data_IF_589447671474
#
_entry.id   IF_589447671474
#
_cell.length_a   1.000
_cell.length_b   1.000
_cell.length_c   1.000
_cell.angle_alpha   90.00
_cell.angle_beta   90.00
_cell.angle_gamma   90.00
#
_symmetry.space_group_name_H-M   'P 1'
#
loop_
_entity.id
_entity.type
_entity.pdbx_description
1 polymer ?
#
# COMPACT_ATOMS: atom_id res chain seq x y z
N UNK A 1 -38.79 -12.34 44.69
CA UNK A 1 -38.53 -11.01 44.08
C UNK A 1 -36.40 -10.76 43.93
N UNK A 2 -36.53 -11.37 43.43
CA UNK A 2 -34.73 -11.11 43.48
C UNK A 2 -33.82 -10.40 42.07
N UNK A 3 -34.20 -9.10 42.15
CA UNK A 3 -33.47 -8.08 41.11
C UNK A 3 -32.20 -8.38 40.87
N UNK A 4 -31.35 -8.61 39.87
CA UNK A 4 -29.56 -9.25 39.39
C UNK A 4 -29.32 -7.59 39.48
N UNK A 5 -28.59 -7.80 40.45
CA UNK A 5 -27.33 -6.79 41.00
C UNK A 5 -26.44 -6.65 39.04
N UNK A 6 -26.75 -4.84 39.18
CA UNK A 6 -25.78 -4.46 38.37
C UNK A 6 -24.51 -4.29 38.13
N UNK A 7 -23.85 -4.61 37.46
CA UNK A 7 -22.25 -4.67 37.29
C UNK A 7 -21.07 -3.20 38.57
N UNK A 8 -21.17 -3.32 38.95
CA UNK A 8 -20.41 -2.70 40.01
C UNK A 8 -18.76 -2.49 39.87
N UNK A 9 -18.73 -1.63 39.08
CA UNK A 9 -17.62 -0.94 38.23
C UNK A 9 -16.64 -0.59 39.73
N UNK A 10 -15.35 -0.78 39.67
CA UNK A 10 -14.17 -0.49 40.51
C UNK A 10 -13.98 0.80 40.82
N UNK A 11 -13.68 1.67 41.68
CA UNK A 11 -13.36 3.15 41.67
C UNK A 11 -12.12 3.15 41.29
N UNK A 12 -11.43 3.44 40.18
CA UNK A 12 -10.00 3.83 39.71
C UNK A 12 -9.09 4.56 40.91
N UNK A 13 -10.01 5.51 41.77
CA UNK A 13 -9.40 6.09 42.32
C UNK A 13 -9.77 6.22 43.60
N UNK A 14 -8.86 6.37 44.65
CA UNK A 14 -9.70 5.97 46.31
C UNK A 14 -10.17 6.99 46.74
N UNK A 15 -10.90 6.90 47.36
CA UNK A 15 -12.21 7.99 48.39
C UNK A 15 -11.30 8.87 48.57
N UNK A 16 -11.39 10.36 48.39
CA UNK A 16 -10.46 11.29 48.62
C UNK A 16 -9.42 12.51 48.10
N UNK A 17 -9.27 11.80 46.28
CA UNK A 17 -8.42 12.11 45.85
C UNK A 17 -8.66 13.08 44.79
N UNK A 18 -8.47 14.54 45.31
CA UNK A 18 -8.79 15.67 44.58
C UNK A 18 -8.56 15.43 43.35
N UNK A 19 -9.22 15.01 42.20
CA UNK A 19 -9.00 14.94 40.75
C UNK A 19 -9.27 16.58 40.35
N UNK A 20 -7.58 17.32 39.84
CA UNK A 20 -7.47 18.61 39.62
C UNK A 20 -7.74 18.13 38.05
N UNK A 21 -9.06 18.34 36.92
CA UNK A 21 -8.57 17.99 35.33
C UNK A 21 -7.55 19.23 35.32
N UNK A 22 -6.97 18.49 34.05
CA UNK A 22 -5.72 19.07 33.72
C UNK A 22 -6.22 20.45 32.71
N UNK A 23 -6.19 21.44 32.89
CA UNK A 23 -6.73 22.30 32.06
C UNK A 23 -7.31 22.38 30.34
N UNK A 24 -8.59 22.32 29.93
CA UNK A 24 -9.30 21.97 28.23
C UNK A 24 -7.75 22.23 27.54
N UNK A 25 -6.88 21.57 27.08
CA UNK A 25 -6.00 21.60 26.22
C UNK A 25 -6.22 22.52 24.71
N UNK A 26 -8.25 22.06 24.50
CA UNK A 26 -8.39 22.77 23.21
C UNK A 26 -9.72 22.88 23.65
N UNK A 27 -10.38 24.19 23.72
CA UNK A 27 -11.95 24.12 23.76
C UNK A 27 -12.10 24.05 22.24
N UNK A 28 -13.26 23.20 21.69
CA UNK A 28 -13.53 23.10 20.67
C UNK A 28 -15.37 23.85 20.61
N UNK A 29 -14.98 25.05 19.58
CA UNK A 29 -16.36 25.81 20.30
C UNK A 29 -17.69 25.41 19.72
N UNK A 30 -18.67 25.15 20.68
CA UNK A 30 -20.11 24.63 20.78
C UNK A 30 -20.49 25.19 19.44
N UNK A 31 -21.39 24.46 18.81
CA UNK A 31 -21.99 24.37 17.34
C UNK A 31 -23.51 24.67 17.41
N UNK A 32 -23.85 24.92 18.41
CA UNK A 32 -25.25 25.68 19.22
C UNK A 32 -25.41 26.82 19.76
N UNK A 33 -24.09 27.95 20.49
CA UNK A 33 -24.50 29.08 21.13
C UNK A 33 -24.36 29.93 19.96
N UNK A 34 -25.85 30.04 19.86
CA UNK A 34 -26.23 31.42 19.05
C UNK A 34 -26.22 32.74 19.54
N UNK A 35 -25.42 33.39 20.30
CA UNK A 35 -25.57 34.32 20.82
C UNK A 35 -24.38 35.32 21.16
N UNK A 36 -24.56 36.58 20.61
CA UNK A 36 -23.56 37.83 20.97
C UNK A 36 -22.37 37.52 21.68
N UNK A 37 -21.68 38.00 21.12
CA UNK A 37 -20.03 38.59 21.43
C UNK A 37 -19.66 39.64 20.30
N UNK A 38 -19.51 40.65 20.77
CA UNK A 38 -18.86 41.84 19.96
C UNK A 38 -17.09 41.69 20.17
N UNK A 39 -16.76 41.24 19.17
CA UNK A 39 -15.52 41.03 18.81
C UNK A 39 -15.30 41.18 17.06
N UNK A 40 -15.64 41.63 15.99
CA UNK A 40 -15.27 42.37 15.24
C UNK A 40 -13.95 41.23 14.81
N UNK A 41 -14.11 40.15 13.99
CA UNK A 41 -12.38 39.52 13.51
C UNK A 41 -12.46 40.10 12.06
N UNK A 42 -10.96 40.54 12.44
CA UNK A 42 -10.73 41.03 11.20
C UNK A 42 -10.32 40.23 9.75
N UNK A 43 -11.41 39.81 9.03
CA UNK A 43 -11.53 39.15 8.27
C UNK A 43 -10.67 39.45 7.23
N UNK A 44 -9.45 38.54 7.45
CA UNK A 44 -8.53 38.84 6.31
C UNK A 44 -9.20 38.31 4.89
N UNK A 45 -9.13 39.13 3.86
CA UNK A 45 -9.84 39.08 2.52
C UNK A 45 -8.86 38.13 2.08
N UNK A 46 -9.25 36.46 1.99
CA UNK A 46 -8.86 35.34 1.97
C UNK A 46 -9.65 35.27 0.32
N UNK A 47 -8.72 35.45 -0.53
CA UNK A 47 -8.93 35.18 -2.12
C UNK A 47 -8.08 33.60 -2.66
N UNK A 48 -9.05 32.94 -2.59
CA UNK A 48 -9.07 31.13 -3.10
C UNK A 48 -8.23 31.36 -4.04
N UNK A 49 -8.44 32.38 -5.54
CA UNK A 49 -8.05 32.00 -6.56
C UNK A 49 -6.72 32.36 -6.25
N UNK A 50 -6.07 33.71 -5.62
CA UNK A 50 -4.85 33.86 -5.81
C UNK A 50 -3.77 32.98 -4.68
N UNK A 51 -4.29 32.48 -4.08
CA UNK A 51 -3.72 31.46 -3.54
C UNK A 51 -3.30 29.80 -4.49
N UNK A 52 -4.76 29.71 -5.14
CA UNK A 52 -4.46 28.95 -6.00
C UNK A 52 -3.44 29.27 -7.30
N UNK A 53 -3.07 30.28 -7.95
CA UNK A 53 -2.44 30.69 -8.58
C UNK A 53 -0.76 30.85 -7.92
N UNK A 54 -1.00 31.09 -6.86
CA UNK A 54 0.65 31.07 -5.70
C UNK A 54 1.35 29.71 -5.88
N UNK A 55 0.28 28.17 -5.40
CA UNK A 55 0.39 27.04 -5.85
C UNK A 55 0.74 26.47 -7.33
N UNK A 56 0.20 27.21 -7.83
CA UNK A 56 0.17 26.67 -9.38
C UNK A 56 1.83 27.30 -9.27
N UNK A 57 1.92 28.38 -9.84
CA UNK A 57 3.51 29.20 -9.86
C UNK A 57 4.76 28.50 -9.18
N UNK A 58 4.46 27.96 -8.14
CA UNK A 58 5.20 27.29 -7.10
C UNK A 58 5.54 25.76 -7.63
N UNK A 59 4.48 25.21 -8.33
CA UNK A 59 4.71 23.97 -9.23
C UNK A 59 5.36 23.78 -10.23
N UNK A 60 5.01 25.22 -11.37
CA UNK A 60 5.98 25.26 -12.51
C UNK A 60 7.17 25.37 -12.08
N UNK A 61 7.76 26.06 -10.75
CA UNK A 61 9.25 26.24 -10.53
C UNK A 61 10.02 25.12 -10.78
N UNK A 62 8.89 24.00 -10.05
CA UNK A 62 9.65 22.86 -9.28
C UNK A 62 9.81 22.12 -10.10
N UNK A 63 8.50 21.80 -11.67
CA UNK A 63 9.00 21.14 -12.60
C UNK A 63 9.86 21.46 -13.82
N UNK A 64 10.35 22.98 -13.83
CA UNK A 64 11.18 23.62 -14.15
C UNK A 64 12.98 22.73 -14.03
N UNK A 65 12.84 23.17 -12.69
CA UNK A 65 13.76 22.67 -11.67
C UNK A 65 14.13 21.19 -11.88
N UNK A 66 13.49 20.20 -12.02
CA UNK A 66 13.13 19.11 -12.10
C UNK A 66 13.66 18.62 -13.38
N UNK A 67 12.84 19.33 -14.35
CA UNK A 67 13.66 19.13 -15.60
C UNK A 67 14.93 19.37 -15.81
N UNK A 68 15.58 20.41 -15.42
CA UNK A 68 16.57 20.92 -15.59
C UNK A 68 17.65 20.10 -15.23
N UNK A 69 17.50 19.04 -13.77
CA UNK A 69 18.03 18.30 -13.76
C UNK A 69 18.01 16.57 -13.97
N UNK A 70 16.76 16.40 -14.46
CA UNK A 70 17.09 15.86 -16.07
C UNK A 70 17.67 15.68 -17.21
N UNK A 71 17.70 16.84 -17.78
CA UNK A 71 18.78 17.48 -18.92
C UNK A 71 19.61 17.34 -18.17
N UNK A 72 20.43 17.67 -17.37
CA UNK A 72 21.84 17.54 -16.59
C UNK A 72 22.22 16.08 -16.68
N UNK A 73 21.66 15.48 -16.16
CA UNK A 73 21.56 13.97 -15.64
C UNK A 73 21.52 12.99 -16.67
N UNK A 74 20.86 13.16 -18.04
CA UNK A 74 20.83 12.59 -19.45
C UNK A 74 21.94 13.29 -20.47
N UNK A 75 22.51 14.20 -20.38
CA UNK A 75 23.57 15.08 -20.82
C UNK A 75 24.83 14.44 -20.17
N UNK A 76 24.96 14.36 -18.86
CA UNK A 76 25.80 13.40 -18.27
C UNK A 76 26.34 11.93 -19.17
N UNK A 77 24.99 11.46 -18.96
CA UNK A 77 25.23 9.81 -19.60
C UNK A 77 25.65 9.87 -21.20
N UNK A 78 25.17 11.06 -21.93
CA UNK A 78 25.93 11.07 -23.27
C UNK A 78 27.21 11.32 -23.43
N UNK A 79 27.77 11.71 -22.20
CA UNK A 79 29.43 12.14 -22.08
C UNK A 79 30.02 10.30 -21.83
N UNK A 80 29.73 10.12 -21.04
CA UNK A 80 30.75 8.32 -21.05
C UNK A 80 30.85 7.55 -21.77
N UNK A 81 29.88 7.53 -23.01
CA UNK A 81 29.81 6.67 -24.10
C UNK A 81 30.53 6.94 -25.33
N UNK A 82 31.34 8.43 -25.12
CA UNK A 82 31.57 8.67 -26.31
C UNK A 82 33.19 8.43 -26.44
N UNK A 83 34.18 7.72 -25.39
CA UNK A 83 35.44 7.98 -25.37
C UNK A 83 35.94 6.08 -24.77
N UNK A 84 35.77 5.59 -26.01
CA UNK A 84 35.72 4.33 -26.20
C UNK A 84 36.65 3.65 -27.23
N UNK A 85 37.72 4.24 -28.21
CA UNK A 85 38.25 3.52 -28.90
C UNK A 85 39.49 4.24 -29.39
N UNK A 86 40.94 4.13 -28.88
CA UNK A 86 42.10 3.65 -29.63
C UNK A 86 42.91 2.89 -29.01
N UNK A 87 43.98 1.96 -29.42
CA UNK A 87 45.07 1.48 -28.66
C UNK A 87 46.24 2.14 -28.73
N UNK A 88 47.14 1.44 -28.23
CA UNK A 88 49.03 1.68 -28.41
C UNK A 88 49.54 2.34 -27.48
N UNK A 89 50.67 1.24 -26.40
CA UNK A 89 52.10 1.17 -25.85
C UNK A 89 52.91 2.72 -26.15
N UNK A 90 53.33 2.58 -24.63
CA UNK A 90 54.62 3.13 -24.59
C UNK A 90 55.46 3.39 -23.17
N UNK A 91 56.57 2.78 -23.17
CA UNK A 91 57.15 3.04 -21.53
C UNK A 91 57.75 4.43 -21.14
N UNK A 92 57.99 4.70 -20.25
CA UNK A 92 58.88 5.52 -19.32
C UNK A 92 59.48 6.99 -19.48
N UNK A 93 59.55 7.31 -18.19
CA UNK A 93 59.81 8.74 -17.99
C UNK A 93 59.41 9.44 -16.91
N UNK A 94 60.61 9.91 -16.06
CA UNK A 94 60.54 10.43 -14.61
C UNK A 94 61.18 11.59 -14.34
N UNK A 95 60.70 12.72 -13.80
CA UNK A 95 60.95 13.84 -13.09
C UNK A 95 60.00 15.29 -12.44
N UNK A 96 60.16 15.01 -11.60
CA UNK A 96 59.67 16.18 -10.30
C UNK A 96 58.33 17.54 -11.06
N UNK A 97 57.90 17.82 -10.32
CA UNK A 97 57.70 18.83 -9.36
C UNK A 97 56.39 19.09 -8.46
N UNK A 98 56.30 19.26 -7.74
CA UNK A 98 55.18 20.24 -6.65
C UNK A 98 53.50 20.46 -7.32
N UNK A 99 52.79 19.77 -6.93
CA UNK A 99 51.16 20.62 -6.92
C UNK A 99 50.70 19.91 -5.88
N UNK A 100 50.47 20.36 -4.38
CA UNK A 100 49.18 19.90 -3.21
C UNK A 100 48.34 20.07 -4.10
N UNK A 101 47.03 18.66 -3.57
CA UNK A 101 45.99 18.54 -3.77
C UNK A 101 45.41 17.40 -2.28
N UNK A 102 44.58 17.95 -1.49
CA UNK A 102 44.14 17.32 -0.31
C UNK A 102 43.27 16.55 -1.23
N UNK A 103 43.46 15.27 -0.33
CA UNK A 103 42.17 14.29 -0.17
C UNK A 103 40.31 14.79 -0.01
N UNK A 104 39.96 14.24 -1.17
CA UNK A 104 38.09 14.51 -1.03
C UNK A 104 37.61 13.64 -0.28
N UNK A 105 37.42 13.24 0.48
CA UNK A 105 36.68 12.40 1.47
C UNK A 105 35.60 12.36 0.60
N UNK A 106 34.87 11.04 0.04
CA UNK A 106 33.66 11.17 -0.57
C UNK A 106 32.54 11.81 0.10
N UNK A 107 31.77 12.99 -0.26
CA UNK A 107 30.52 13.10 0.04
C UNK A 107 29.59 12.31 0.55
N UNK A 108 29.54 11.40 1.76
CA UNK A 108 28.17 11.02 2.10
C UNK A 108 27.27 12.46 2.12
N UNK A 109 26.43 12.38 1.49
CA UNK A 109 25.34 13.22 1.31
C UNK A 109 24.19 12.34 2.04
N UNK A 110 23.95 13.37 3.36
CA UNK A 110 22.83 11.90 4.68
C UNK A 110 21.97 12.44 3.64
N UNK A 111 21.13 11.85 3.66
CA UNK A 111 19.40 12.17 2.87
C UNK A 111 19.20 12.79 3.95
N UNK A 112 19.18 14.30 3.78
CA UNK A 112 17.63 14.47 4.66
C UNK A 112 16.09 14.16 4.32
N UNK A 113 15.45 13.54 5.28
CA UNK A 113 14.10 13.15 5.41
C UNK A 113 13.48 14.31 5.35
N UNK A 114 12.55 14.84 4.02
CA UNK A 114 11.69 15.63 3.97
C UNK A 114 10.73 15.22 5.00
N UNK A 115 10.24 16.01 5.64
CA UNK A 115 8.66 15.70 6.93
C UNK A 115 7.84 15.61 5.65
N UNK A 116 6.83 13.93 6.02
CA UNK A 116 5.32 13.81 5.09
C UNK A 116 4.57 15.19 5.58
N UNK A 117 3.85 15.45 4.64
CA UNK A 117 2.83 16.71 4.65
C UNK A 117 1.97 15.90 5.84
N UNK A 118 1.99 17.14 7.19
CA UNK A 118 0.56 16.31 7.95
C UNK A 118 -0.35 16.74 7.54
N UNK A 119 -1.17 17.51 5.99
CA UNK A 119 -2.28 17.98 5.81
C UNK A 119 -3.29 16.50 5.73
N UNK A 120 -4.48 16.33 6.35
CA UNK A 120 -5.06 15.44 6.02
C UNK A 120 -5.70 15.55 4.74
N UNK A 121 -5.14 14.04 3.98
CA UNK A 121 -5.38 13.75 3.08
C UNK A 121 -6.85 13.74 2.58
N UNK A 122 -7.79 14.23 2.10
CA UNK A 122 -9.39 14.54 1.52
C UNK A 122 -9.12 13.06 0.87
N UNK A 123 -9.74 11.87 1.07
CA UNK A 123 -9.69 10.58 0.38
C UNK A 123 -11.18 11.10 -0.43
N UNK A 124 -11.31 11.78 -1.72
CA UNK A 124 -12.82 12.02 -2.14
C UNK A 124 -12.87 10.40 -2.79
N UNK A 125 -13.01 9.74 -2.37
CA UNK A 125 -13.41 8.19 -2.45
C UNK A 125 -14.90 8.27 -3.66
N UNK A 126 -15.33 8.40 -4.72
CA UNK A 126 -16.77 8.13 -5.24
C UNK A 126 -17.42 7.06 -4.13
N UNK A 127 -18.41 7.80 -3.40
CA UNK A 127 -19.08 6.78 -2.64
C UNK A 127 -20.21 6.11 -3.80
N UNK A 128 -20.09 4.72 -3.74
CA UNK A 128 -20.83 4.54 -4.74
C UNK A 128 -22.51 4.43 -4.97
N UNK A 129 -22.97 5.01 -6.12
CA UNK A 129 -24.50 5.69 -5.42
C UNK A 129 -24.79 4.44 -5.10
N UNK A 130 -26.24 5.14 -4.11
CA UNK A 130 -27.13 3.89 -3.44
C UNK A 130 -27.90 3.65 -4.32
N UNK A 131 -27.50 3.22 -5.27
CA UNK A 131 -28.77 2.13 -6.22
C UNK A 131 -28.78 1.01 -5.58
N UNK A 132 -30.01 0.89 -5.10
CA UNK A 132 -30.43 -0.35 -4.40
C UNK A 132 -30.06 -0.56 -2.74
N UNK A 133 -30.97 0.22 -1.76
CA UNK A 133 -31.16 0.17 -0.64
C UNK A 133 -30.20 0.79 0.29
N UNK A 134 -30.93 2.01 1.15
CA UNK A 134 -30.42 2.45 2.41
C UNK A 134 -29.87 1.95 3.46
N UNK A 135 -29.00 0.56 3.36
CA UNK A 135 -28.47 -0.58 3.91
C UNK A 135 -26.91 0.53 4.76
N UNK A 136 -26.60 0.44 5.99
CA UNK A 136 -25.40 0.55 6.11
C UNK A 136 -24.12 -0.09 5.06
N UNK A 137 -23.32 0.58 4.73
CA UNK A 137 -22.27 -0.50 3.93
C UNK A 137 -21.76 -2.23 4.52
N UNK A 138 -21.90 -1.65 6.07
CA UNK A 138 -21.40 -2.42 7.18
C UNK A 138 -22.37 -3.64 6.88
N UNK A 139 -23.53 -3.22 6.32
CA UNK A 139 -24.50 -4.50 5.90
C UNK A 139 -24.51 -5.54 4.57
N UNK A 140 -23.84 -4.73 3.27
CA UNK A 140 -23.91 -5.52 2.43
C UNK A 140 -22.82 -6.46 2.65
N UNK A 141 -23.52 -8.01 1.85
CA UNK A 141 -22.73 -9.20 1.56
C UNK A 141 -21.47 -8.98 0.81
N UNK A 142 -20.33 -8.94 1.42
CA UNK A 142 -18.65 -9.10 0.94
C UNK A 142 -18.93 -9.50 -0.20
N UNK A 143 -18.05 -8.87 -1.49
CA UNK A 143 -18.01 -9.08 -2.67
C UNK A 143 -16.46 -8.87 -3.27
N UNK A 144 -15.99 -10.21 -3.35
CA UNK A 144 -14.96 -9.89 -4.41
C UNK A 144 -14.67 -9.48 -5.77
N UNK A 145 -14.11 -8.00 -5.39
CA UNK A 145 -13.79 -7.13 -6.41
C UNK A 145 -13.96 -7.69 -7.92
N UNK A 146 -14.65 -7.37 -8.92
CA UNK A 146 -14.55 -8.21 -10.51
C UNK A 146 -14.15 -6.57 -11.43
N UNK A 147 -13.13 -6.93 -11.34
CA UNK A 147 -12.31 -5.61 -12.65
C UNK A 147 -12.32 -6.51 -14.24
N UNK A 148 -11.81 -5.75 -14.47
CA UNK A 148 -11.31 -5.97 -16.10
C UNK A 148 -10.21 -6.74 -15.98
N UNK A 149 -10.47 -8.29 -17.51
CA UNK A 149 -9.67 -8.96 -17.28
C UNK A 149 -8.74 -9.20 -18.53
N UNK A 150 -7.18 -8.64 -18.36
CA UNK A 150 -6.30 -8.89 -19.38
C UNK A 150 -6.54 -10.16 -19.83
N UNK A 151 -6.25 -10.83 -20.63
CA UNK A 151 -6.11 -12.25 -21.17
C UNK A 151 -4.87 -12.20 -21.30
N UNK A 152 -4.46 -13.55 -19.98
CA UNK A 152 -3.61 -14.37 -20.33
C UNK A 152 -3.56 -15.73 -20.62
N UNK A 153 -2.43 -15.46 -21.83
CA UNK A 153 -2.20 -16.80 -22.35
C UNK A 153 -2.21 -18.05 -21.74
N UNK A 154 -0.71 -17.71 -21.21
CA UNK A 154 -0.14 -18.63 -20.12
C UNK A 154 0.70 -18.07 -19.43
N UNK A 155 0.76 -18.16 -18.14
CA UNK A 155 2.04 -17.29 -17.08
C UNK A 155 2.68 -18.80 -16.02
N UNK A 156 3.88 -19.00 -16.42
CA UNK A 156 4.83 -19.44 -15.60
C UNK A 156 5.33 -19.31 -14.64
N UNK A 157 4.99 -19.76 -13.14
CA UNK A 157 5.29 -18.92 -11.42
C UNK A 157 5.82 -20.34 -11.22
N UNK A 158 7.57 -19.45 -10.85
CA UNK A 158 8.14 -20.68 -9.87
C UNK A 158 8.36 -19.99 -8.85
N UNK A 159 7.83 -20.71 -7.68
CA UNK A 159 7.29 -20.67 -6.02
C UNK A 159 8.47 -21.38 -5.58
N UNK A 160 8.80 -20.72 -4.15
CA UNK A 160 9.33 -21.18 -2.89
C UNK A 160 8.19 -21.96 -2.11
N UNK A 161 9.10 -23.10 -1.29
CA UNK A 161 7.97 -23.36 -0.57
C UNK A 161 6.94 -22.77 0.61
N UNK A 162 7.58 -21.99 0.57
CA UNK A 162 6.75 -20.95 1.73
C UNK A 162 5.96 -20.09 1.37
N UNK A 163 5.60 -19.61 -0.47
CA UNK A 163 5.32 -19.36 -1.07
C UNK A 163 3.63 -20.04 -1.39
N UNK A 164 3.74 -21.15 -2.00
CA UNK A 164 2.44 -22.20 -2.30
C UNK A 164 1.35 -22.20 -1.65
N UNK A 165 1.08 -21.65 -0.01
CA UNK A 165 0.36 -21.12 0.40
C UNK A 165 -0.49 -19.81 0.33
N UNK A 166 0.05 -18.92 -0.67
CA UNK A 166 -0.83 -18.02 -0.79
C UNK A 166 -1.20 -18.40 -2.64
N UNK A 167 -0.68 -19.07 -2.87
CA UNK A 167 -0.77 -19.47 -4.54
C UNK A 167 -2.51 -20.51 -4.10
N UNK A 168 -2.56 -21.43 -3.32
CA UNK A 168 -3.44 -21.97 -2.90
C UNK A 168 -4.96 -20.77 -2.79
N UNK A 169 -4.36 -20.17 -1.99
CA UNK A 169 -5.37 -18.83 -2.02
C UNK A 169 -6.10 -18.08 -3.46
N UNK A 170 -4.92 -17.91 -4.09
CA UNK A 170 -5.43 -17.50 -5.20
C UNK A 170 -6.09 -18.48 -6.65
N UNK A 171 -5.84 -19.63 -6.24
CA UNK A 171 -6.25 -20.79 -6.85
C UNK A 171 -7.54 -21.34 -6.73
N UNK A 172 -8.28 -20.57 -5.53
CA UNK A 172 -9.46 -20.93 -5.12
C UNK A 172 -10.70 -19.96 -6.22
N UNK A 173 -10.07 -18.18 -5.82
CA UNK A 173 -10.40 -17.45 -7.20
C UNK A 173 -10.25 -17.84 -8.33
N UNK A 174 -9.18 -18.36 -8.50
CA UNK A 174 -9.29 -19.13 -10.33
C UNK A 174 -10.48 -19.93 -10.41
N UNK A 175 -10.70 -20.64 -10.03
CA UNK A 175 -11.93 -21.64 -10.34
C UNK A 175 -13.34 -20.88 -10.83
N UNK A 176 -13.58 -20.27 -9.88
CA UNK A 176 -14.49 -19.35 -10.07
C UNK A 176 -14.41 -17.93 -11.47
N UNK A 177 -13.67 -17.67 -11.25
CA UNK A 177 -12.87 -16.94 -12.33
C UNK A 177 -12.56 -17.08 -14.13
N UNK A 178 -12.76 -18.64 -13.95
CA UNK A 178 -11.77 -19.44 -15.25
C UNK A 178 -10.66 -19.16 -15.76
N UNK A 179 -10.09 -18.83 -14.50
CA UNK A 179 -8.29 -19.42 -14.52
C UNK A 179 -7.76 -20.42 -14.50
N UNK A 180 -7.21 -21.03 -15.05
CA UNK A 180 -6.82 -22.66 -14.54
C UNK A 180 -5.49 -22.30 -13.68
N UNK A 181 -5.40 -23.23 -12.75
CA UNK A 181 -3.94 -23.52 -11.84
C UNK A 181 -3.73 -24.79 -12.27
N UNK A 182 -2.06 -25.04 -12.67
CA UNK A 182 -1.91 -26.22 -13.03
C UNK A 182 -0.58 -26.32 -12.56
N UNK A 183 0.29 -27.89 -12.37
CA UNK A 183 1.92 -28.08 -11.82
C UNK A 183 1.02 -28.31 -10.03
N UNK A 184 2.24 -27.68 -9.08
CA UNK A 184 2.00 -28.07 -7.96
C UNK A 184 0.77 -27.70 -7.04
N UNK A 185 0.25 -26.65 -7.47
CA UNK A 185 -0.81 -26.06 -7.45
C UNK A 185 -2.03 -26.24 -8.60
N UNK A 186 -3.54 -26.90 -8.14
CA UNK A 186 -4.10 -27.24 -9.25
C UNK A 186 -5.69 -26.95 -8.61
N UNK A 187 -6.33 -26.33 -9.73
CA UNK A 187 -7.77 -26.22 -9.01
C UNK A 187 -8.63 -26.86 -10.24
N UNK A 188 -8.37 -27.99 -11.07
CA UNK A 188 -8.85 -29.03 -11.50
C UNK A 188 -9.85 -28.27 -12.58
N UNK A 189 -10.01 -27.31 -12.84
CA UNK A 189 -10.89 -26.55 -13.94
C UNK A 189 -9.74 -26.46 -15.49
N UNK A 190 -10.43 -26.19 -16.24
CA UNK A 190 -10.27 -26.27 -17.80
C UNK A 190 -9.73 -24.55 -17.71
N UNK A 191 -8.66 -24.33 -18.70
CA UNK A 191 -8.58 -22.51 -18.96
C UNK A 191 -9.40 -22.30 -20.00
N UNK A 192 -10.28 -21.28 -19.56
CA UNK A 192 -11.30 -20.69 -20.05
C UNK A 192 -10.50 -19.25 -20.77
N UNK A 193 -9.83 -18.46 -19.49
CA UNK A 193 -9.28 -16.83 -19.62
C UNK A 193 -8.24 -17.25 -19.13
N UNK A 194 -7.72 -18.33 -19.07
CA UNK A 194 -5.96 -18.33 -18.69
C UNK A 194 -5.43 -19.23 -18.17
N UNK A 195 -4.24 -19.91 -18.47
CA UNK A 195 -2.97 -20.83 -17.40
C UNK A 195 -2.10 -20.46 -16.76
N UNK A 196 -2.07 -20.37 -15.19
CA UNK A 196 -1.14 -20.64 -14.44
C UNK A 196 -0.75 -21.63 -14.16
N UNK A 197 0.76 -21.81 -14.67
CA UNK A 197 1.64 -23.01 -13.91
C UNK A 197 2.08 -22.71 -13.12
N UNK A 198 2.40 -23.79 -11.95
CA UNK A 198 2.81 -23.71 -11.18
C UNK A 198 4.05 -24.56 -10.68
N UNK A 199 5.45 -23.89 -10.51
CA UNK A 199 6.56 -24.90 -10.52
C UNK A 199 6.95 -24.12 -9.08
N UNK A 200 7.57 -25.49 -8.36
CA UNK A 200 8.81 -25.64 -7.48
C UNK A 200 10.22 -25.31 -7.45
N UNK A 201 10.49 -24.14 -7.30
CA UNK A 201 11.91 -23.71 -7.51
C UNK A 201 12.69 -23.48 -6.54
N UNK A 202 13.61 -23.15 -6.68
CA UNK A 202 14.76 -22.69 -5.40
C UNK A 202 14.82 -21.03 -4.98
N UNK A 203 14.34 -20.33 -5.96
CA UNK A 203 13.68 -19.25 -6.20
C UNK A 203 12.52 -18.73 -6.74
N UNK A 204 12.13 -17.32 -6.00
CA UNK A 204 10.45 -17.35 -6.82
C UNK A 204 10.69 -16.00 -8.55
N UNK A 205 10.15 -16.77 -9.22
CA UNK A 205 10.22 -15.78 -10.09
C UNK A 205 8.44 -16.21 -11.24
N UNK A 206 8.28 -15.05 -12.04
CA UNK A 206 7.21 -15.18 -13.02
C UNK A 206 7.67 -14.84 -14.28
N UNK A 207 7.37 -15.85 -14.72
CA UNK A 207 7.08 -15.47 -16.65
C UNK A 207 5.60 -15.24 -17.16
N UNK A 208 5.31 -14.23 -17.92
CA UNK A 208 4.59 -14.19 -18.89
C UNK A 208 4.77 -13.80 -20.21
N UNK A 209 4.71 -14.31 -21.61
CA UNK A 209 4.68 -14.16 -22.67
C UNK A 209 6.40 -13.62 -23.02
N UNK A 210 6.96 -12.75 -23.06
CA UNK A 210 8.20 -12.08 -22.75
C UNK A 210 8.60 -11.15 -21.49
N UNK A 211 7.70 -11.11 -20.65
CA UNK A 211 8.16 -10.35 -19.46
C UNK A 211 8.44 -11.60 -18.32
N UNK A 212 9.66 -11.11 -17.44
CA UNK A 212 10.26 -11.49 -16.67
C UNK A 212 10.35 -11.23 -15.39
N UNK A 213 9.73 -11.36 -14.18
CA UNK A 213 10.17 -10.78 -12.96
C UNK A 213 10.54 -11.57 -12.05
N UNK A 214 11.63 -11.37 -10.66
CA UNK A 214 11.61 -12.20 -9.37
C UNK A 214 11.17 -11.63 -8.04
N UNK A 215 10.48 -10.17 -8.59
CA UNK A 215 9.29 -9.53 -7.64
C UNK A 215 8.38 -10.12 -7.50
N UNK A 216 8.11 -10.18 -5.93
CA UNK A 216 6.99 -11.23 -5.59
C UNK A 216 6.01 -10.27 -5.76
N UNK A 217 5.63 -8.69 -5.44
CA UNK A 217 4.85 -7.60 -5.45
C UNK A 217 4.28 -8.01 -7.05
N UNK A 218 5.48 -7.48 -7.71
CA UNK A 218 4.59 -7.39 -9.03
C UNK A 218 4.04 -9.11 -9.32
N UNK A 219 4.71 -9.84 -9.78
CA UNK A 219 3.94 -10.79 -9.50
C UNK A 219 2.71 -11.21 -9.11
N UNK A 220 2.06 -10.67 -7.95
CA UNK A 220 1.15 -10.91 -7.44
C UNK A 220 0.07 -9.68 -7.84
N UNK A 221 0.65 -8.95 -8.40
CA UNK A 221 -0.34 -7.99 -8.99
C UNK A 221 -0.38 -8.44 -10.44
N UNK A 222 -0.06 -8.98 -11.33
CA UNK A 222 0.51 -9.64 -12.61
C UNK A 222 -0.55 -11.14 -12.43
N UNK A 223 -0.38 -11.59 -11.78
CA UNK A 223 -1.67 -13.08 -11.44
C UNK A 223 -3.14 -11.98 -10.65
N UNK A 224 -2.78 -11.41 -9.77
CA UNK A 224 -4.36 -10.19 -9.20
C UNK A 224 -4.98 -9.50 -10.94
N UNK A 225 -4.08 -9.34 -11.37
CA UNK A 225 -4.91 -8.59 -12.99
C UNK A 225 -5.93 -9.48 -13.93
N UNK A 226 -4.51 -10.93 -14.20
CA UNK A 226 -5.54 -11.87 -14.71
C UNK A 226 -6.86 -12.26 -13.92
N UNK A 227 -6.75 -12.71 -12.44
CA UNK A 227 -7.84 -12.68 -12.09
C UNK A 227 -9.08 -12.38 -11.76
N UNK A 228 -8.61 -10.50 -12.10
CA UNK A 228 -9.35 -9.28 -11.75
C UNK A 228 -9.32 -8.77 -10.33
N UNK A 229 -8.81 -9.27 -9.68
CA UNK A 229 -9.11 -9.04 -8.59
C UNK A 229 -7.89 -7.34 -7.74
N UNK A 230 -7.29 -7.23 -9.08
CA UNK A 230 -6.25 -6.36 -9.57
C UNK A 230 -6.51 -5.31 -10.95
N UNK A 231 -6.28 -3.98 -10.75
CA UNK A 231 -5.78 -3.38 -12.24
C UNK A 231 -4.93 -2.75 -12.05
N UNK A 232 -4.55 -2.11 -13.72
CA UNK A 232 -3.73 -0.68 -13.51
C UNK A 232 -4.41 0.42 -14.00
N UNK A 233 -5.54 0.21 -13.93
CA UNK A 233 -6.18 1.54 -14.68
C UNK A 233 -6.29 2.59 -13.44
N UNK A 234 -5.88 3.82 -13.98
CA UNK A 234 -5.34 4.90 -13.42
C UNK A 234 -6.59 5.39 -12.04
N UNK A 235 -7.81 5.37 -12.55
CA UNK A 235 -9.13 5.59 -11.98
C UNK A 235 -9.06 4.75 -10.54
N UNK A 236 -8.24 4.11 -10.23
CA UNK A 236 -8.08 3.01 -9.22
C UNK A 236 -6.85 2.88 -8.17
N UNK A 237 -6.21 4.60 -8.85
CA UNK A 237 -4.89 4.94 -8.34
C UNK A 237 -4.59 4.45 -6.40
N UNK A 238 -5.46 4.73 -5.88
CA UNK A 238 -5.79 5.25 -5.00
C UNK A 238 -5.94 3.81 -4.34
N UNK A 239 -6.74 3.12 -4.43
CA UNK A 239 -7.07 1.35 -4.28
C UNK A 239 -5.47 1.07 -4.39
N UNK A 240 -5.14 0.79 -5.80
CA UNK A 240 -4.12 0.30 -5.86
C UNK A 240 -2.51 0.70 -5.37
N UNK A 241 -2.61 1.78 -4.50
CA UNK A 241 -1.22 2.25 -3.62
C UNK A 241 -1.54 1.90 -1.95
N UNK A 242 -3.16 1.37 -1.80
CA UNK A 242 -3.47 0.58 -0.80
C UNK A 242 -2.96 -0.90 -0.77
N UNK A 243 -3.16 -1.60 -2.24
CA UNK A 243 -3.15 -2.76 -2.53
C UNK A 243 -1.31 -3.14 -2.24
N UNK A 244 -0.66 -1.96 -3.01
CA UNK A 244 0.56 -2.03 -3.03
C UNK A 244 1.42 -2.12 -1.77
N UNK A 245 1.08 -1.18 -1.01
CA UNK A 245 1.78 -1.10 0.72
C UNK A 245 1.10 -2.54 1.50
N UNK A 246 -0.23 -3.00 1.16
CA UNK A 246 -0.05 -4.47 1.75
C UNK A 246 0.59 -5.84 1.01
N UNK A 247 0.65 -5.41 -0.18
CA UNK A 247 1.34 -6.70 -1.01
C UNK A 247 3.05 -6.48 -0.26
N UNK A 248 3.45 -5.47 -0.23
CA UNK A 248 4.88 -5.22 0.31
C UNK A 248 4.86 -5.45 1.86
N UNK A 249 4.06 -5.77 2.64
CA UNK A 249 4.25 -5.98 3.85
C UNK A 249 3.98 -7.58 4.01
N UNK A 250 3.50 -7.96 3.24
CA UNK A 250 3.53 -9.64 2.84
C UNK A 250 4.45 -9.62 2.24
N UNK A 251 5.30 -9.59 1.37
CA UNK A 251 6.85 -9.55 1.55
C UNK A 251 7.65 -9.65 2.57
N UNK A 252 7.29 -9.19 3.28
CA UNK A 252 8.62 -8.50 4.52
C UNK A 252 8.20 -9.77 5.26
N UNK A 253 7.11 -10.22 5.39
CA UNK A 253 6.65 -11.62 5.77
C UNK A 253 7.07 -12.76 5.52
N UNK A 254 7.07 -12.90 3.94
CA UNK A 254 7.55 -13.90 3.26
C UNK A 254 8.90 -14.03 3.20
N UNK A 255 10.18 -12.93 3.75
CA UNK A 255 11.26 -12.69 3.62
C UNK A 255 11.63 -13.24 4.96
N UNK A 256 10.88 -12.96 5.64
CA UNK A 256 11.17 -13.56 7.50
C UNK A 256 10.24 -14.82 7.94
N UNK A 257 10.28 -15.49 6.65
CA UNK A 257 9.69 -16.93 6.85
C UNK A 257 8.40 -16.86 7.74
N UNK A 258 7.32 -16.17 7.30
CA UNK A 258 6.24 -15.85 8.93
C UNK A 258 6.45 -15.56 9.99
N UNK A 259 7.15 -15.40 10.32
CA UNK A 259 8.05 -15.09 11.79
C UNK A 259 7.16 -14.10 12.63
N UNK A 260 6.49 -14.70 13.65
CA UNK A 260 5.67 -14.44 14.42
C UNK A 260 5.55 -12.89 15.01
N UNK A 261 6.54 -11.96 15.28
CA UNK A 261 6.58 -11.11 15.48
C UNK A 261 6.15 -9.93 14.25
N UNK A 262 6.69 -10.50 12.98
CA UNK A 262 6.39 -9.80 11.76
C UNK A 262 4.88 -9.95 11.60
N UNK A 263 4.02 -11.35 11.25
CA UNK A 263 3.01 -11.29 11.42
C UNK A 263 2.20 -10.80 12.26
N UNK A 264 2.76 -10.61 14.07
CA UNK A 264 2.20 -9.77 14.69
C UNK A 264 2.18 -8.19 14.47
N UNK A 265 2.90 -7.56 13.63
CA UNK A 265 2.59 -6.38 13.16
C UNK A 265 2.32 -6.07 12.26
N UNK A 266 1.63 -7.10 11.12
CA UNK A 266 1.08 -7.29 10.11
C UNK A 266 -0.22 -6.99 11.05
N UNK A 267 -0.61 -7.91 11.52
CA UNK A 267 -2.05 -7.79 12.26
C UNK A 267 -2.36 -6.70 12.39
N UNK A 268 -1.65 -6.35 13.56
CA UNK A 268 -1.70 -4.63 14.26
C UNK A 268 -1.68 -3.64 13.01
N UNK A 269 -1.19 -3.51 12.31
CA UNK A 269 -1.53 -2.58 11.06
C UNK A 269 -3.05 -3.48 10.21
N UNK A 270 -3.47 -4.49 10.25
CA UNK A 270 -4.48 -4.81 9.53
C UNK A 270 -5.16 -4.61 11.06
N UNK A 271 -5.45 -4.63 11.90
CA UNK A 271 -7.23 -3.66 12.44
C UNK A 271 -6.76 -2.56 13.24
N UNK A 272 -5.80 -1.71 12.77
CA UNK A 272 -5.52 -0.47 12.81
C UNK A 272 -6.56 -0.12 11.54
N UNK A 273 -6.23 -1.06 9.99
CA UNK A 273 -6.63 -0.14 8.74
C UNK A 273 -8.05 -0.74 8.98
N UNK A 274 -8.53 -2.15 9.12
CA UNK A 274 -9.89 -2.47 9.26
C UNK A 274 -10.84 -1.74 10.55
N UNK A 275 -10.75 -0.82 11.32
CA UNK A 275 -11.26 -0.14 12.07
C UNK A 275 -11.66 1.02 11.40
N UNK A 276 -11.35 1.28 9.68
CA UNK A 276 -11.75 2.56 9.05
C UNK A 276 -12.41 2.17 7.52
N UNK A 277 -11.94 0.88 7.23
CA UNK A 277 -11.78 0.41 5.82
C UNK A 277 -12.65 -0.97 6.11
N UNK A 278 -13.92 -1.67 5.42
CA UNK A 278 -14.04 -2.69 5.69
C UNK A 278 -13.12 -4.00 5.12
N UNK A 279 -12.17 -3.26 3.89
CA UNK A 279 -11.32 -4.03 3.46
C UNK A 279 -9.84 -3.56 3.14
N UNK A 280 -8.92 -4.18 3.13
CA UNK A 280 -7.75 -3.98 2.98
C UNK A 280 -7.27 -2.95 1.96
N UNK A 281 -8.13 -2.90 0.91
CA UNK A 281 -7.91 -2.23 -0.66
C UNK A 281 -9.06 -0.96 -0.56
N UNK A 282 -9.87 -1.22 0.14
CA UNK A 282 -11.41 -0.12 0.30
C UNK A 282 -12.52 -0.30 0.93
N UNK A 283 -13.71 0.26 0.98
CA UNK A 283 -14.78 0.17 1.50
C UNK A 283 -15.55 -1.03 1.29
N UNK A 284 -15.49 -1.44 0.35
CA UNK A 284 -16.71 -2.38 0.14
C UNK A 284 -16.22 -3.35 -0.68
N UNK A 285 -15.10 -3.61 -1.18
CA UNK A 285 -14.68 -4.91 -1.99
C UNK A 285 -13.57 -5.63 -1.39
N UNK A 286 -13.69 -7.03 -1.59
CA UNK A 286 -12.47 -7.48 -1.67
C UNK A 286 -11.58 -7.63 -2.28
N UNK A 287 -10.09 -7.70 -2.19
CA UNK A 287 -9.42 -7.36 -3.51
C UNK A 287 -7.68 -8.30 -3.12
N UNK A 288 -7.17 -8.31 -3.94
CA UNK A 288 -5.69 -8.98 -3.61
C UNK A 288 -5.01 -9.21 -2.33
N UNK A 289 -4.62 -8.19 -1.85
CA UNK A 289 -4.13 -7.95 -0.52
C UNK A 289 -5.28 -8.80 1.08
N UNK A 290 -6.55 -8.62 0.45
CA UNK A 290 -7.41 -9.28 1.25
C UNK A 290 -7.29 -11.10 1.35
N UNK A 291 -7.26 -11.42 -0.09
CA UNK A 291 -6.98 -13.07 -0.69
C UNK A 291 -6.13 -13.67 -0.06
N UNK A 292 -4.91 -13.12 0.04
CA UNK A 292 -3.35 -13.30 0.48
C UNK A 292 -3.05 -12.87 1.89
N UNK A 293 -3.45 -12.12 2.51
CA UNK A 293 -3.09 -12.29 3.54
C UNK A 293 -3.85 -12.71 4.62
N UNK A 294 -5.67 -12.76 4.35
CA UNK A 294 -6.66 -13.51 5.10
C UNK A 294 -5.83 -15.28 5.87
N UNK A 295 -5.05 -15.87 4.69
CA UNK A 295 -5.08 -17.01 5.45
C UNK A 295 -3.74 -17.50 6.42
N UNK A 296 -2.99 -15.80 7.05
CA UNK A 296 -1.99 -16.03 7.89
C UNK A 296 -2.66 -15.44 9.13
N UNK A 297 -4.32 -15.54 9.17
CA UNK A 297 -4.70 -15.21 10.31
C UNK A 297 -5.38 -16.24 10.92
N UNK A 298 -5.57 -16.77 11.99
CA UNK A 298 -6.37 -18.16 12.31
C UNK A 298 -7.24 -18.04 13.50
N UNK A 299 -6.47 -17.53 15.23
CA UNK A 299 -7.48 -17.60 16.36
C UNK A 299 -6.75 -16.46 17.11
N UNK A 300 -7.92 -16.11 17.99
CA UNK A 300 -7.13 -14.50 18.67
C UNK A 300 -7.52 -13.56 18.09
N UNK A 301 -8.16 -13.40 17.35
CA UNK A 301 -8.08 -12.17 16.35
C UNK A 301 -8.95 -10.85 17.27
N UNK A 302 -8.46 -9.90 17.03
CA UNK A 302 -9.30 -8.37 16.99
C UNK A 302 -10.27 -8.50 16.37
N UNK A 303 -11.69 -7.74 17.05
CA UNK A 303 -12.75 -8.30 16.78
C UNK A 303 -12.99 -7.36 15.59
N UNK A 304 -12.06 -6.48 15.16
CA UNK A 304 -11.94 -6.02 13.45
C UNK A 304 -11.60 -7.01 12.15
N UNK A 305 -10.49 -7.52 12.72
CA UNK A 305 -9.41 -8.53 11.72
C UNK A 305 -10.78 -10.11 11.87
N UNK A 306 -11.08 -10.17 13.09
CA UNK A 306 -11.82 -11.19 13.21
C UNK A 306 -13.27 -11.42 12.31
N UNK A 307 -13.92 -9.73 12.18
CA UNK A 307 -14.91 -9.42 11.25
C UNK A 307 -14.78 -9.61 10.12
N UNK A 308 -13.80 -9.44 9.60
CA UNK A 308 -12.73 -9.18 8.32
C UNK A 308 -12.84 -10.97 7.45
N UNK A 309 -12.16 -11.34 8.43
CA UNK A 309 -11.80 -13.20 7.97
C UNK A 309 -13.04 -13.71 7.82
N UNK A 310 -14.03 -13.16 9.02
CA UNK A 310 -15.82 -14.33 8.25
C UNK A 310 -16.10 -13.67 7.23
N UNK A 311 -16.25 -12.31 6.81
CA UNK A 311 -16.71 -11.73 5.46
C UNK A 311 -16.08 -12.57 4.07
N UNK A 312 -14.58 -12.59 4.35
CA UNK A 312 -13.65 -13.30 3.29
C UNK A 312 -14.09 -14.86 3.12
N UNK A 313 -14.14 -15.32 4.45
CA UNK A 313 -14.93 -16.92 4.26
C UNK A 313 -16.02 -16.90 3.69
N UNK A 314 -17.06 -15.85 3.90
CA UNK A 314 -18.63 -15.54 3.08
C UNK A 314 -18.71 -15.81 1.78
N UNK A 315 -17.55 -14.97 1.51
CA UNK A 315 -17.13 -14.57 -0.14
C UNK A 315 -16.67 -15.66 -0.74
N UNK A 316 -15.64 -16.36 -0.66
CA UNK A 316 -14.50 -17.65 -0.73
C UNK A 316 -15.42 -18.73 -0.97
#
# INVERSE_FOLDING_TARGET
HNMPSMYTLPLYFPQGMKVDPIGVMYSLDSYHEGGESDATPTIKEFDPIKQLEKEQGQLIKLLEAFNSRLDKHLSGLNRETASGKKKEDIKQGKATSSGKQKGGRGNVVLLKCTPISTAPWKIQEEKMPAEDKNGLSACAAPTVITLNRPKINKASISVTPDDIFWVESLAKVGSERGVAFSGEVTNGIKAVNGEVVVNKGASFSLSIDTFSSSDRVTAWKMIGAALGVFSFEAELAVQNTHIHRWLMRLDEVIEMKKNDNVVGLLLSSSSQFLSRFDSLSSHCHLSLPDLLIRPLFNSNLPNNVELWVRRIDSAL
#
